data_IF_299869725314
#
_entry.id   IF_299869725314
#
_cell.length_a   1.000
_cell.length_b   1.000
_cell.length_c   1.000
_cell.angle_alpha   90.00
_cell.angle_beta   90.00
_cell.angle_gamma   90.00
#
_symmetry.space_group_name_H-M   'P 1'
#
loop_
_entity.id
_entity.type
_entity.pdbx_description
1 polymer ?
#
# COMPACT_ATOMS: atom_id res chain seq x y z
N UNK A 1 26.19 2.76 -9.59
CA UNK A 1 25.96 3.68 -10.60
C UNK A 1 26.14 3.60 -12.13
N UNK A 2 26.84 2.85 -12.48
CA UNK A 2 27.65 2.49 -13.19
C UNK A 2 26.63 2.36 -15.26
N UNK A 3 25.80 2.02 -15.03
CA UNK A 3 24.66 1.72 -16.00
C UNK A 3 23.59 2.59 -16.15
N UNK A 4 23.53 3.39 -15.11
CA UNK A 4 22.42 4.25 -14.99
C UNK A 4 22.59 5.40 -16.02
N UNK A 5 21.41 5.91 -16.87
CA UNK A 5 21.07 6.68 -18.11
C UNK A 5 20.25 8.18 -17.83
N UNK A 6 21.01 9.04 -16.51
CA UNK A 6 20.21 9.52 -15.92
C UNK A 6 19.14 10.64 -16.66
N UNK A 7 19.41 11.01 -17.82
CA UNK A 7 18.66 11.59 -19.10
C UNK A 7 17.23 10.65 -19.42
N UNK A 8 17.20 9.46 -19.13
CA UNK A 8 16.66 8.44 -19.56
C UNK A 8 15.52 8.18 -18.09
N UNK A 9 16.17 8.18 -16.69
CA UNK A 9 15.74 7.63 -15.65
C UNK A 9 14.47 8.93 -15.09
N UNK A 10 15.53 10.29 -15.29
CA UNK A 10 14.63 11.76 -15.16
C UNK A 10 13.66 11.68 -16.26
N UNK A 11 13.53 11.41 -17.57
CA UNK A 11 12.52 11.26 -18.53
C UNK A 11 10.97 10.28 -17.88
N UNK A 12 11.63 9.05 -17.74
CA UNK A 12 10.42 7.78 -17.22
C UNK A 12 10.28 8.07 -16.09
N UNK A 13 10.90 8.46 -15.02
CA UNK A 13 10.37 9.38 -14.05
C UNK A 13 9.10 9.87 -13.59
N UNK A 14 9.36 11.41 -14.44
CA UNK A 14 8.76 12.46 -14.84
C UNK A 14 7.12 12.07 -15.77
N UNK A 15 7.46 11.11 -16.36
CA UNK A 15 5.98 10.94 -17.20
C UNK A 15 5.09 9.61 -16.06
N UNK A 16 5.83 9.05 -15.04
CA UNK A 16 5.12 8.71 -13.88
C UNK A 16 4.42 9.47 -13.15
N UNK A 17 5.12 10.25 -12.71
CA UNK A 17 5.16 11.30 -11.58
C UNK A 17 4.49 12.71 -12.27
N UNK A 18 5.39 13.51 -12.95
CA UNK A 18 4.80 14.33 -13.32
C UNK A 18 5.13 15.93 -12.52
N UNK A 19 4.84 16.77 -12.84
CA UNK A 19 4.91 17.98 -11.92
C UNK A 19 3.57 18.61 -11.33
N UNK A 20 3.13 18.35 -10.49
CA UNK A 20 1.66 17.97 -10.06
C UNK A 20 0.89 19.84 -10.19
N UNK A 21 2.05 20.65 -9.74
CA UNK A 21 2.12 22.63 -10.26
C UNK A 21 1.62 22.45 -11.91
N UNK A 22 2.04 22.07 -12.64
CA UNK A 22 2.31 22.27 -13.59
C UNK A 22 1.53 21.55 -14.96
N UNK A 23 0.58 20.42 -14.29
CA UNK A 23 -0.31 19.29 -15.11
C UNK A 23 -1.83 19.13 -14.95
N UNK A 24 -2.40 19.42 -15.43
CA UNK A 24 -4.07 18.58 -15.40
C UNK A 24 -3.93 17.50 -15.38
N UNK A 25 -4.43 16.34 -14.43
CA UNK A 25 -4.74 14.83 -14.89
C UNK A 25 -5.76 14.48 -15.73
N UNK A 26 -5.42 13.94 -16.78
CA UNK A 26 -6.85 13.89 -17.97
C UNK A 26 -7.11 13.00 -17.00
N UNK A 27 -8.79 13.24 -17.18
CA UNK A 27 -9.27 11.87 -16.65
C UNK A 27 -11.08 11.77 -17.42
N UNK A 28 -12.00 11.10 -17.60
CA UNK A 28 -13.28 11.41 -18.26
C UNK A 28 -14.19 11.31 -17.02
N UNK A 29 -13.94 10.84 -15.57
CA UNK A 29 -15.19 10.64 -14.72
C UNK A 29 -15.22 11.61 -14.09
N UNK A 30 -16.45 12.24 -14.14
CA UNK A 30 -16.76 13.63 -13.26
C UNK A 30 -16.55 13.42 -12.27
N UNK A 31 -16.94 12.37 -11.27
CA UNK A 31 -16.58 12.11 -9.64
C UNK A 31 -15.35 12.27 -9.14
N UNK A 32 -14.05 12.38 -10.65
CA UNK A 32 -12.81 12.11 -9.90
C UNK A 32 -11.86 13.55 -10.63
N UNK A 33 -12.48 13.72 -11.51
CA UNK A 33 -11.77 14.84 -12.45
C UNK A 33 -11.55 15.76 -11.32
N UNK A 34 -10.48 16.63 -11.28
CA UNK A 34 -10.01 17.99 -9.89
C UNK A 34 -9.50 17.58 -8.62
N UNK A 35 -10.29 16.09 -8.39
CA UNK A 35 -10.07 15.69 -7.07
C UNK A 35 -8.37 15.44 -6.71
N UNK A 36 -8.59 15.43 -5.52
CA UNK A 36 -6.51 15.49 -4.71
C UNK A 36 -6.85 14.11 -3.50
N UNK A 37 -5.95 13.27 -4.26
CA UNK A 37 -5.65 12.39 -2.75
C UNK A 37 -4.20 12.72 -2.36
N UNK A 38 -4.45 12.79 -0.88
CA UNK A 38 -3.07 13.26 -0.46
C UNK A 38 -2.52 11.31 -0.07
N UNK A 39 -1.25 10.78 -0.10
CA UNK A 39 -0.50 9.70 -0.02
C UNK A 39 0.01 9.78 1.24
N UNK A 40 -0.11 9.07 2.35
CA UNK A 40 1.36 8.97 3.21
C UNK A 40 1.90 8.06 3.23
N UNK A 41 3.19 8.34 2.69
CA UNK A 41 4.10 6.85 2.37
C UNK A 41 5.10 6.68 3.93
N UNK A 42 5.14 5.62 4.15
CA UNK A 42 6.69 5.39 5.06
C UNK A 42 7.95 5.45 4.81
N UNK A 43 7.90 5.44 3.31
CA UNK A 43 9.44 6.00 2.82
C UNK A 43 9.17 6.69 1.70
N UNK A 44 10.29 7.72 1.07
CA UNK A 44 9.95 8.67 0.32
C UNK A 44 10.21 7.61 -1.20
N UNK A 45 10.52 6.85 -1.98
CA UNK A 45 11.11 5.93 -2.87
C UNK A 45 9.53 5.00 -2.91
N UNK A 46 8.44 4.88 -1.88
CA UNK A 46 7.13 3.81 -2.06
C UNK A 46 6.32 4.90 -2.94
N UNK A 47 6.68 6.22 -3.22
CA UNK A 47 5.90 7.59 -3.52
C UNK A 47 5.48 7.33 -5.35
N UNK A 48 6.54 6.26 -5.49
CA UNK A 48 6.83 5.98 -7.11
C UNK A 48 5.08 5.19 -6.81
N UNK A 49 5.16 4.07 -6.67
CA UNK A 49 4.48 3.71 -7.07
C UNK A 49 2.94 3.56 -6.37
N UNK A 50 2.80 4.43 -5.30
CA UNK A 50 2.06 5.39 -5.53
C UNK A 50 1.31 6.34 -6.00
N UNK A 51 1.89 6.55 -6.91
CA UNK A 51 1.60 7.67 -7.85
C UNK A 51 0.99 7.27 -9.05
N UNK A 52 2.33 5.51 -9.39
CA UNK A 52 1.44 4.84 -10.37
C UNK A 52 0.51 4.12 -10.38
N UNK A 53 0.21 3.66 -9.53
CA UNK A 53 -1.12 2.64 -9.24
C UNK A 53 -2.49 4.14 -8.89
N UNK A 54 -2.12 5.31 -8.57
CA UNK A 54 -3.15 5.55 -8.46
C UNK A 54 -3.26 6.56 -9.22
N UNK A 55 -2.61 7.29 -10.60
CA UNK A 55 -3.03 7.63 -11.69
C UNK A 55 -3.95 6.28 -12.79
N UNK A 56 -3.21 4.98 -12.45
CA UNK A 56 -3.72 4.10 -12.76
C UNK A 56 -5.26 3.46 -13.02
N UNK A 57 -5.45 3.49 -11.83
CA UNK A 57 -6.66 3.73 -11.18
C UNK A 57 -7.59 5.03 -11.06
N UNK A 58 -7.48 5.82 -11.03
CA UNK A 58 -8.13 7.34 -10.27
C UNK A 58 -7.68 8.04 -11.38
N UNK A 59 -7.74 7.62 -12.52
CA UNK A 59 -7.73 8.76 -13.78
C UNK A 59 -8.55 10.44 -13.53
N UNK A 60 -7.84 11.45 -13.90
CA UNK A 60 -7.96 13.00 -13.10
C UNK A 60 -8.07 12.76 -11.99
N UNK A 61 -7.17 12.20 -11.13
CA UNK A 61 -7.03 12.73 -9.38
C UNK A 61 -5.89 12.91 -9.35
N UNK A 62 -5.37 14.22 -8.90
CA UNK A 62 -4.04 14.65 -8.72
C UNK A 62 -3.81 13.47 -7.07
N UNK A 63 -2.49 12.62 -7.47
CA UNK A 63 -2.18 12.04 -5.98
C UNK A 63 -0.94 12.91 -5.49
N UNK A 64 -0.73 12.96 -4.62
CA UNK A 64 0.00 13.74 -3.86
C UNK A 64 0.62 13.48 -2.22
N UNK A 65 1.88 12.79 -2.61
CA UNK A 65 2.61 12.29 -1.81
C UNK A 65 3.31 13.21 -1.32
N UNK A 66 3.40 12.43 0.22
CA UNK A 66 4.31 12.67 1.35
C UNK A 66 5.09 11.65 1.75
N UNK A 67 6.26 11.20 2.30
CA UNK A 67 7.13 10.19 2.60
C UNK A 67 8.44 10.62 3.26
N UNK A 68 9.37 10.05 4.16
CA UNK A 68 10.37 10.33 4.45
C UNK A 68 11.36 8.39 4.98
N UNK A 69 12.07 8.56 4.93
CA UNK A 69 13.38 7.30 4.32
C UNK A 69 13.65 7.21 5.93
N UNK A 70 13.66 8.16 7.03
CA UNK A 70 14.28 8.29 8.28
C UNK A 70 12.67 7.71 9.29
N UNK A 71 11.41 7.70 8.74
CA UNK A 71 10.51 6.55 9.59
C UNK A 71 10.65 5.19 9.05
N UNK A 72 10.94 4.97 8.11
CA UNK A 72 11.56 3.33 7.95
C UNK A 72 12.15 3.28 8.56
N UNK A 73 13.78 3.32 8.72
CA UNK A 73 14.75 3.07 9.46
C UNK A 73 14.85 3.37 11.07
N UNK A 74 13.94 4.16 11.09
CA UNK A 74 13.41 4.35 12.62
C UNK A 74 12.81 3.19 13.59
N UNK A 75 11.41 2.70 12.14
CA UNK A 75 10.55 1.48 12.92
C UNK A 75 11.68 0.37 13.00
N UNK A 76 12.45 0.24 12.01
CA UNK A 76 13.38 -1.30 11.88
C UNK A 76 14.47 -1.32 13.27
N UNK A 77 14.80 0.09 13.19
CA UNK A 77 15.62 0.01 14.23
C UNK A 77 14.84 -0.21 15.79
N UNK A 78 13.73 0.43 15.80
CA UNK A 78 12.95 -0.10 16.87
C UNK A 78 12.64 -1.95 17.41
N UNK A 79 12.25 -2.20 15.97
CA UNK A 79 11.91 -3.44 16.16
C UNK A 79 12.79 -4.64 16.43
N UNK A 80 14.02 -4.08 15.69
CA UNK A 80 15.27 -4.84 16.12
C UNK A 80 16.11 -4.77 17.69
N UNK A 81 15.40 -4.12 18.45
CA UNK A 81 15.64 -3.81 19.92
C UNK A 81 14.36 -3.96 20.18
N UNK A 82 14.02 -4.40 19.86
CA UNK A 82 12.52 -5.33 20.94
C UNK A 82 11.56 -4.19 21.15
N UNK A 83 11.08 -2.87 20.73
CA UNK A 83 10.76 -1.29 21.29
C UNK A 83 9.07 -1.39 20.48
N UNK A 84 8.16 -0.91 21.16
CA UNK A 84 7.12 -0.87 20.97
C UNK A 84 7.25 -0.40 19.25
N UNK A 85 6.16 -0.81 18.54
CA UNK A 85 6.25 -0.59 17.31
C UNK A 85 4.55 -0.42 16.60
N UNK A 86 4.44 0.58 16.12
CA UNK A 86 5.20 1.65 15.35
C UNK A 86 5.54 2.77 16.74
N UNK A 87 6.83 2.76 16.52
CA UNK A 87 7.19 4.32 17.47
C UNK A 87 6.62 5.29 17.73
N UNK A 88 6.17 5.96 18.65
CA UNK A 88 5.63 7.14 18.59
C UNK A 88 5.94 8.47 17.73
N UNK A 89 7.11 8.58 17.76
CA UNK A 89 7.32 9.51 16.69
C UNK A 89 6.99 9.30 15.46
N UNK A 90 7.04 8.47 15.07
CA UNK A 90 6.60 7.83 13.62
C UNK A 90 5.45 8.05 13.38
N UNK A 91 4.57 8.02 14.59
CA UNK A 91 3.05 7.93 14.46
C UNK A 91 2.94 9.33 14.75
N UNK A 92 3.71 10.58 15.22
CA UNK A 92 3.71 12.20 15.12
C UNK A 92 3.44 12.71 13.94
N UNK A 93 4.58 11.65 13.32
CA UNK A 93 5.24 12.45 11.54
C UNK A 93 3.89 12.12 10.98
N UNK A 94 3.07 10.84 11.33
CA UNK A 94 2.21 10.51 9.80
C UNK A 94 0.96 11.32 10.15
N UNK A 95 0.89 11.96 11.81
CA UNK A 95 0.09 12.84 11.79
C UNK A 95 -0.26 14.17 10.91
N UNK A 96 1.00 14.93 11.48
CA UNK A 96 2.28 16.09 10.91
C UNK A 96 1.90 16.10 9.59
N UNK A 97 1.97 14.68 8.46
CA UNK A 97 2.16 15.16 6.85
C UNK A 97 0.73 15.09 6.40
N UNK A 98 -0.33 14.17 7.44
CA UNK A 98 -1.68 14.15 6.96
C UNK A 98 -2.41 15.53 7.04
N UNK A 99 -2.18 16.42 8.47
CA UNK A 99 -2.06 17.65 8.51
C UNK A 99 -1.59 18.59 7.51
N UNK A 100 -0.23 18.26 7.00
CA UNK A 100 0.31 19.21 6.04
C UNK A 100 -0.38 19.28 4.36
N UNK A 101 -0.84 17.80 4.21
CA UNK A 101 -1.74 17.90 2.43
C UNK A 101 -2.55 18.50 3.00
N UNK A 102 -3.57 18.00 4.48
CA UNK A 102 -5.05 19.12 4.05
C UNK A 102 -4.36 20.28 4.07
N UNK A 103 -3.67 21.29 5.25
CA UNK A 103 -3.17 22.32 5.12
C UNK A 103 -3.20 23.38 4.23
N UNK A 104 -2.11 22.58 3.54
CA UNK A 104 -0.95 23.24 2.60
C UNK A 104 -1.54 23.01 1.10
N UNK A 105 -2.83 22.00 0.64
CA UNK A 105 -3.18 21.71 -0.39
C UNK A 105 -4.07 21.36 -1.09
N UNK A 106 -5.17 21.08 0.52
CA UNK A 106 -6.71 21.25 0.41
C UNK A 106 -6.84 19.56 -0.07
N UNK A 107 -6.51 18.63 0.26
CA UNK A 107 -6.65 17.26 -0.23
C UNK A 107 -8.38 17.08 -0.09
N UNK A 108 -8.65 16.44 -0.20
CA UNK A 108 -10.23 15.82 -0.62
C UNK A 108 -9.95 14.51 0.33
N UNK A 109 -9.23 13.73 0.47
CA UNK A 109 -9.13 12.50 0.88
C UNK A 109 -7.38 12.48 1.17
N UNK A 110 -7.44 11.37 2.03
CA UNK A 110 -6.21 10.84 2.94
C UNK A 110 -5.75 9.38 2.63
N UNK A 111 -5.21 8.73 1.73
CA UNK A 111 -4.43 7.57 2.43
C UNK A 111 -3.34 7.30 2.78
N UNK A 112 -2.91 6.19 3.89
CA UNK A 112 -2.35 5.74 4.44
C UNK A 112 -1.67 4.89 3.64
N UNK A 113 -0.37 4.43 3.12
CA UNK A 113 -0.28 3.83 2.27
C UNK A 113 0.90 2.68 2.96
N UNK A 114 1.30 3.08 4.01
CA UNK A 114 2.44 2.00 4.88
C UNK A 114 1.82 1.02 5.73
N UNK A 115 1.72 -0.27 5.01
CA UNK A 115 1.40 -1.35 5.99
C UNK A 115 2.09 -1.76 7.28
N UNK A 116 3.21 -1.25 7.37
CA UNK A 116 4.39 -1.75 8.28
C UNK A 116 3.23 -0.10 9.68
N UNK A 117 3.18 0.72 8.74
CA UNK A 117 2.48 2.08 9.67
C UNK A 117 1.22 1.79 10.17
N UNK A 118 0.23 0.31 9.91
CA UNK A 118 -0.96 0.22 9.64
C UNK A 118 -1.99 1.23 10.99
N UNK A 119 -0.97 0.47 12.02
CA UNK A 119 -1.74 1.22 13.43
C UNK A 119 -1.61 2.70 13.81
N UNK A 120 -0.95 3.79 12.83
CA UNK A 120 -0.98 4.80 13.06
C UNK A 120 -2.36 5.56 12.09
N UNK A 121 -3.32 4.40 11.81
CA UNK A 121 -4.18 5.23 10.67
C UNK A 121 -5.50 5.41 11.98
N UNK A 122 -5.32 5.00 12.64
CA UNK A 122 -6.48 5.49 13.95
C UNK A 122 -6.07 6.94 14.79
N UNK A 123 -4.72 7.03 14.86
CA UNK A 123 -4.22 8.26 15.13
C UNK A 123 -4.45 9.11 14.34
N UNK A 124 -3.75 9.10 12.97
CA UNK A 124 -3.91 10.20 11.96
C UNK A 124 -5.99 10.65 11.69
N UNK A 125 -6.65 9.10 11.64
CA UNK A 125 -7.88 9.58 11.28
C UNK A 125 -8.56 10.86 12.76
N UNK A 126 -8.01 10.24 13.37
CA UNK A 126 -8.88 10.99 14.98
C UNK A 126 -8.06 12.39 15.21
N UNK A 127 -6.55 12.49 14.56
CA UNK A 127 -6.15 14.09 14.23
C UNK A 127 -6.99 14.71 13.18
N UNK A 128 -7.65 14.50 12.09
CA UNK A 128 -8.39 14.95 11.36
C UNK A 128 -9.99 14.96 11.66
N UNK A 129 -9.95 14.28 12.87
CA UNK A 129 -11.86 14.07 12.62
C UNK A 129 -12.72 15.61 12.74
N UNK A 130 -11.75 16.70 13.13
CA UNK A 130 -12.27 18.11 12.80
C UNK A 130 -12.54 18.50 11.72
N UNK A 131 -11.90 17.91 10.55
CA UNK A 131 -12.02 18.80 9.61
C UNK A 131 -12.42 17.59 8.44
N UNK A 132 -13.34 17.04 8.20
CA UNK A 132 -13.99 15.89 7.83
C UNK A 132 -13.79 15.42 6.77
N UNK A 133 -11.87 15.35 6.57
CA UNK A 133 -11.65 14.69 5.25
C UNK A 133 -12.23 12.98 5.87
N UNK A 134 -11.70 12.33 4.84
CA UNK A 134 -11.79 10.89 4.65
C UNK A 134 -9.98 10.20 4.90
N UNK A 135 -9.97 9.87 5.92
CA UNK A 135 -8.62 8.85 5.92
C UNK A 135 -8.95 7.27 5.69
N UNK A 136 -8.22 7.12 5.09
CA UNK A 136 -8.08 5.58 4.10
C UNK A 136 -6.93 4.72 4.50
N UNK A 137 -6.95 3.64 4.91
CA UNK A 137 -5.78 2.39 5.16
C UNK A 137 -6.15 1.96 3.79
N UNK A 138 -4.71 1.84 2.99
CA UNK A 138 -4.35 1.35 1.69
C UNK A 138 -4.49 -0.59 2.26
N UNK A 139 -5.05 -1.06 3.08
CA UNK A 139 -4.63 -2.27 3.46
C UNK A 139 -6.16 -3.00 3.58
N UNK A 140 -7.10 -1.95 4.24
CA UNK A 140 -8.28 -2.15 4.50
C UNK A 140 -9.24 -3.24 3.51
N UNK A 141 -9.48 -2.66 2.18
CA UNK A 141 -10.57 -3.33 1.08
C UNK A 141 -9.93 -4.57 0.86
N UNK A 142 -8.27 -4.45 0.99
CA UNK A 142 -7.65 -6.21 0.70
C UNK A 142 -8.13 -7.25 1.74
N UNK A 143 -8.01 -6.69 3.14
CA UNK A 143 -8.30 -7.34 4.56
C UNK A 143 -9.87 -7.63 4.26
N UNK A 144 -10.89 -6.46 3.77
CA UNK A 144 -12.13 -7.21 3.43
C UNK A 144 -12.63 -7.96 2.35
N UNK A 145 -11.92 -7.74 0.81
CA UNK A 145 -11.97 -9.00 0.12
C UNK A 145 -11.28 -10.24 0.25
N UNK A 146 -10.66 -10.48 1.21
CA UNK A 146 -9.80 -11.56 1.73
C UNK A 146 -10.04 -12.51 2.54
N UNK A 147 -11.11 -11.77 3.65
CA UNK A 147 -12.18 -12.37 4.57
C UNK A 147 -13.31 -12.76 3.98
N UNK A 148 -13.62 -12.03 2.82
CA UNK A 148 -14.92 -12.12 2.19
C UNK A 148 -14.87 -13.59 1.21
N UNK A 149 -13.56 -13.71 0.97
CA UNK A 149 -13.54 -15.00 -0.01
C UNK A 149 -13.33 -16.37 0.97
N UNK A 150 -12.99 -16.08 2.16
CA UNK A 150 -12.39 -16.98 3.56
C UNK A 150 -11.52 -17.85 3.32
N UNK A 151 -11.92 -19.20 4.04
CA UNK A 151 -11.02 -20.18 4.00
C UNK A 151 -9.43 -19.85 4.33
N UNK A 152 -8.77 -20.54 4.16
CA UNK A 152 -7.37 -19.86 4.78
C UNK A 152 -6.42 -19.21 3.59
N UNK A 153 -6.28 -18.06 4.43
CA UNK A 153 -5.57 -17.13 4.01
C UNK A 153 -4.16 -16.70 4.27
N UNK A 154 -2.94 -17.16 2.94
CA UNK A 154 -1.85 -16.97 2.99
C UNK A 154 -1.17 -14.79 3.04
N UNK A 155 -0.57 -15.32 4.22
CA UNK A 155 0.04 -13.69 4.30
C UNK A 155 1.33 -13.79 3.46
N UNK A 156 1.83 -13.13 2.85
CA UNK A 156 3.13 -12.87 2.08
C UNK A 156 3.68 -11.13 2.41
N UNK A 157 4.85 -11.10 3.17
CA UNK A 157 5.44 -10.31 3.30
C UNK A 157 6.88 -10.30 2.97
N UNK A 158 7.48 -8.82 2.91
CA UNK A 158 9.32 -8.97 3.03
C UNK A 158 10.26 -9.03 4.24
N UNK A 159 9.22 -9.18 5.51
CA UNK A 159 9.59 -8.70 7.15
C UNK A 159 8.62 -9.28 7.81
N UNK A 160 9.27 -10.34 8.58
CA UNK A 160 8.29 -11.04 9.62
C UNK A 160 7.36 -9.70 10.69
N UNK A 161 7.75 -8.27 11.53
CA UNK A 161 6.82 -7.83 11.36
C UNK A 161 5.32 -7.55 10.83
N UNK A 162 5.75 -7.01 9.72
CA UNK A 162 4.66 -6.70 8.55
C UNK A 162 3.56 -7.99 8.19
N UNK A 163 3.82 -9.05 8.37
CA UNK A 163 3.02 -10.93 8.56
C UNK A 163 2.30 -10.55 9.52
N UNK A 164 2.95 -10.05 10.89
CA UNK A 164 2.02 -10.20 12.08
C UNK A 164 1.32 -9.00 12.02
N UNK A 165 1.70 -8.19 11.80
CA UNK A 165 0.49 -6.75 11.52
C UNK A 165 0.06 -6.67 10.82
N UNK A 166 -0.27 -7.90 9.43
CA UNK A 166 -1.46 -7.88 8.65
C UNK A 166 -2.40 -9.13 9.10
N UNK A 167 -1.71 -9.98 9.52
CA UNK A 167 -2.68 -10.88 10.31
C UNK A 167 -3.71 -10.57 11.28
N UNK A 168 -2.87 -9.56 12.45
CA UNK A 168 -3.72 -9.11 13.01
C UNK A 168 -4.99 -7.82 12.84
N UNK A 169 -4.54 -7.35 11.48
CA UNK A 169 -5.52 -6.37 10.57
C UNK A 169 -6.93 -7.81 10.45
N UNK A 170 -6.25 -8.74 9.78
CA UNK A 170 -7.29 -9.69 9.38
C UNK A 170 -8.45 -10.25 10.12
N UNK A 171 -7.77 -10.25 11.42
CA UNK A 171 -8.44 -10.48 12.73
C UNK A 171 -9.34 -9.41 13.29
N UNK A 172 -8.75 -8.52 13.20
CA UNK A 172 -9.72 -7.36 13.60
C UNK A 172 -10.78 -6.96 12.33
N UNK A 173 -10.49 -7.38 11.06
CA UNK A 173 -11.40 -7.12 10.01
C UNK A 173 -12.29 -7.96 9.93
N UNK A 174 -12.38 -9.60 10.51
CA UNK A 174 -13.08 -10.73 10.41
C UNK A 174 -13.51 -10.71 11.97
N UNK A 175 -13.79 -9.85 12.60
CA UNK A 175 -14.24 -9.75 14.09
C UNK A 175 -15.19 -8.34 13.83
N UNK A 176 -14.48 -7.54 13.14
CA UNK A 176 -15.77 -6.45 12.40
C UNK A 176 -16.78 -6.64 12.13
N UNK A 177 -16.58 -7.99 10.76
CA UNK A 177 -17.83 -8.57 9.95
C UNK A 177 -18.53 -9.70 10.69
N UNK A 178 -18.10 -9.95 12.01
CA UNK A 178 -18.65 -11.30 12.90
C UNK A 178 -18.37 -12.76 11.64
N UNK A 179 -17.22 -12.52 11.45
CA UNK A 179 -17.13 -13.80 11.13
C UNK A 179 -15.84 -14.41 11.54
N UNK A 180 -15.30 -15.94 11.10
CA UNK A 180 -13.77 -16.21 11.76
C UNK A 180 -12.77 -16.22 10.20
N UNK A 181 -11.59 -16.52 10.71
CA UNK A 181 -10.59 -16.11 9.62
C UNK A 181 -9.65 -17.11 9.80
N UNK A 182 -8.98 -17.77 9.15
CA UNK A 182 -7.93 -18.88 9.16
C UNK A 182 -6.80 -18.38 8.51
N UNK A 183 -5.36 -17.69 9.04
CA UNK A 183 -4.06 -17.69 8.05
C UNK A 183 -2.93 -18.31 8.52
N UNK A 184 -1.96 -18.30 7.89
CA UNK A 184 -0.82 -18.64 7.58
C UNK A 184 0.47 -17.52 7.21
N UNK A 185 1.37 -17.42 7.59
CA UNK A 185 2.31 -16.01 7.22
C UNK A 185 3.38 -16.45 6.46
N UNK A 186 4.14 -16.28 5.47
CA UNK A 186 4.92 -16.38 4.69
C UNK A 186 6.26 -15.30 4.39
N UNK A 187 7.14 -15.01 5.54
CA UNK A 187 8.29 -13.87 5.07
C UNK A 187 9.08 -13.91 4.15
N UNK A 188 9.45 -13.41 2.81
CA UNK A 188 10.38 -13.61 2.13
C UNK A 188 11.00 -12.35 1.81
N UNK A 189 12.26 -12.19 2.61
CA UNK A 189 13.38 -11.35 2.56
C UNK A 189 13.72 -10.91 1.75
N UNK A 190 14.23 -12.16 1.15
CA UNK A 190 15.08 -11.68 -0.59
C UNK A 190 14.62 -10.82 -1.28
N UNK A 191 13.07 -11.06 -1.10
CA UNK A 191 12.34 -10.16 -1.87
C UNK A 191 12.36 -8.59 -1.97
N UNK A 192 12.97 -8.44 -0.99
CA UNK A 192 13.34 -6.61 -0.22
C UNK A 192 14.26 -6.37 -0.80
N UNK A 193 15.35 -7.05 -0.92
CA UNK A 193 16.83 -7.28 -1.55
C UNK A 193 16.54 -6.72 -3.14
N UNK A 194 16.20 -7.86 -3.40
CA UNK A 194 15.94 -8.00 -5.15
C UNK A 194 14.91 -6.50 -6.00
N UNK A 195 13.92 -5.95 -5.17
CA UNK A 195 13.27 -4.75 -5.31
C UNK A 195 14.27 -3.43 -5.15
N UNK A 196 14.90 -3.61 -4.27
CA UNK A 196 15.85 -2.80 -3.87
C UNK A 196 17.54 -2.65 -4.88
N UNK A 197 17.56 -3.54 -5.56
CA UNK A 197 18.43 -3.84 -6.77
C UNK A 197 17.80 -3.26 -8.26
N UNK A 198 16.79 -3.42 -7.96
CA UNK A 198 15.77 -2.87 -9.56
C UNK A 198 15.63 -4.17 -9.98
N UNK A 199 15.27 -5.73 -9.56
CA UNK A 199 15.54 -6.47 -10.07
C UNK A 199 13.89 -7.04 -9.86
N UNK A 200 13.34 -6.79 -10.55
CA UNK A 200 11.34 -6.78 -10.05
C UNK A 200 10.97 -8.12 -10.51
N UNK A 201 11.68 -9.15 -11.85
CA UNK A 201 11.11 -10.09 -12.39
C UNK A 201 11.77 -11.54 -11.05
N UNK A 202 12.96 -11.03 -10.41
CA UNK A 202 13.46 -12.11 -9.38
C UNK A 202 12.39 -12.08 -8.28
N UNK A 203 12.30 -10.57 -7.74
CA UNK A 203 11.59 -10.09 -6.78
C UNK A 203 9.83 -10.68 -7.09
N UNK A 204 9.49 -10.98 -7.81
CA UNK A 204 8.17 -11.66 -8.50
C UNK A 204 8.41 -13.04 -8.66
N UNK A 205 9.35 -13.98 -8.98
CA UNK A 205 9.81 -15.41 -8.47
C UNK A 205 9.94 -15.90 -7.37
N UNK A 206 10.83 -15.21 -6.69
CA UNK A 206 10.73 -15.66 -4.80
C UNK A 206 9.74 -15.50 -4.01
N UNK A 207 8.66 -14.62 -3.99
CA UNK A 207 7.01 -14.24 -3.79
C UNK A 207 6.67 -15.60 -4.52
N UNK A 208 6.69 -15.47 -5.59
CA UNK A 208 5.84 -16.73 -6.61
C UNK A 208 6.12 -18.44 -6.06
N UNK A 209 7.27 -18.42 -5.44
CA UNK A 209 8.06 -19.20 -5.19
C UNK A 209 7.46 -19.83 -3.76
N UNK A 210 7.51 -18.77 -3.30
CA UNK A 210 7.08 -19.24 -1.26
C UNK A 210 5.38 -19.17 -1.52
N UNK A 211 4.78 -18.55 -2.81
CA UNK A 211 3.25 -19.14 -3.03
C UNK A 211 2.68 -20.23 -2.96
N UNK A 212 3.68 -20.92 -3.86
CA UNK A 212 3.63 -22.21 -4.26
C UNK A 212 4.21 -23.64 -3.68
N UNK A 213 5.15 -23.33 -2.87
CA UNK A 213 5.33 -23.99 -1.65
C UNK A 213 4.47 -23.82 -0.23
N UNK A 214 3.69 -22.53 -0.07
CA UNK A 214 2.92 -23.06 1.17
C UNK A 214 1.48 -23.79 0.87
N UNK A 215 1.53 -23.47 -0.52
CA UNK A 215 0.18 -24.38 -1.49
C UNK A 215 0.52 -25.38 -1.14
N UNK A 216 2.10 -26.36 -1.38
CA UNK A 216 2.19 -27.91 -0.97
C UNK A 216 2.22 -28.30 0.16
N UNK A 217 1.88 -27.50 0.87
CA UNK A 217 1.72 -27.72 2.54
C UNK A 217 0.36 -27.60 3.31
N UNK A 218 -0.37 -26.53 2.38
CA UNK A 218 -1.47 -26.57 3.08
C UNK A 218 -2.79 -26.00 1.61
N UNK A 219 -4.22 -26.24 2.12
CA UNK A 219 -4.80 -25.60 1.26
C UNK A 219 -5.20 -24.45 1.30
N UNK A 220 -4.53 -23.49 0.38
CA UNK A 220 -4.59 -22.07 0.59
C UNK A 220 -6.01 -21.90 -0.42
N UNK A 221 -6.91 -20.69 -0.13
CA UNK A 221 -8.27 -20.15 -0.73
C UNK A 221 -7.75 -18.93 -1.24
N UNK A 222 -6.66 -17.64 -0.81
CA UNK A 222 -6.41 -16.98 -0.97
C UNK A 222 -5.75 -16.14 -0.95
N UNK A 223 -4.29 -15.36 -1.27
CA UNK A 223 -3.17 -14.74 -1.11
C UNK A 223 -2.94 -13.07 -1.05
N UNK A 224 -2.74 -12.73 -0.10
CA UNK A 224 -2.59 -11.05 0.40
C UNK A 224 -0.43 -10.74 0.89
N UNK A 225 -0.82 -10.05 -0.41
CA UNK A 225 0.52 -9.42 -0.30
C UNK A 225 0.55 -8.38 0.21
N UNK A 226 1.38 -8.22 1.61
CA UNK A 226 1.31 -7.61 2.25
C UNK A 226 1.74 -5.56 2.49
N UNK A 227 2.05 -5.62 1.86
CA UNK A 227 3.19 -4.09 0.68
C UNK A 227 2.73 -3.66 0.03
N UNK A 228 2.72 -2.30 -0.07
CA UNK A 228 2.27 -1.58 -1.45
C UNK A 228 3.25 -2.15 -2.37
N UNK A 229 4.34 -2.04 -2.36
CA UNK A 229 5.77 -2.29 -3.00
C UNK A 229 5.57 -3.60 -3.79
N UNK A 230 4.89 -4.56 -3.06
CA UNK A 230 4.90 -5.75 -3.62
C UNK A 230 3.49 -6.30 -4.95
N UNK A 231 2.78 -5.03 -4.71
CA UNK A 231 1.92 -4.76 -5.96
C UNK A 231 2.31 -5.00 -7.10
N UNK A 232 3.78 -4.49 -7.33
CA UNK A 232 4.41 -4.98 -8.54
C UNK A 232 4.29 -6.44 -8.94
N UNK A 233 4.42 -7.23 -7.93
CA UNK A 233 3.98 -8.84 -8.47
C UNK A 233 2.92 -8.91 -10.04
N UNK A 234 1.95 -7.89 -10.08
CA UNK A 234 0.98 -7.99 -11.00
C UNK A 234 1.59 -7.45 -12.11
N UNK A 235 3.22 -7.20 -12.06
CA UNK A 235 3.93 -6.82 -13.58
C UNK A 235 4.12 -8.22 -14.14
N UNK A 236 4.72 -9.05 -13.87
CA UNK A 236 5.10 -10.50 -13.73
C UNK A 236 4.16 -11.61 -14.00
N UNK A 237 2.85 -11.48 -13.32
CA UNK A 237 1.26 -12.40 -12.75
C UNK A 237 -0.15 -11.60 -13.08
N UNK A 238 -0.40 -10.60 -14.06
CA UNK A 238 -1.45 -9.94 -14.57
C UNK A 238 -2.43 -10.67 -14.28
N UNK A 239 -2.44 -12.17 -14.21
CA UNK A 239 -3.78 -13.14 -14.26
C UNK A 239 -3.61 -14.14 -13.04
N UNK A 240 -3.68 -14.33 -11.48
CA UNK A 240 -3.01 -14.26 -10.69
C UNK A 240 -3.24 -15.88 -10.05
N UNK A 241 -5.06 -15.60 -10.38
CA UNK A 241 -5.89 -17.14 -10.63
C UNK A 241 -5.55 -18.17 -11.34
N UNK A 242 -5.08 -17.79 -12.55
CA UNK A 242 -4.71 -18.93 -13.83
C UNK A 242 -3.60 -19.58 -13.85
N UNK A 243 -2.63 -18.68 -12.74
CA UNK A 243 -1.35 -19.47 -12.45
C UNK A 243 -1.11 -20.46 -11.18
N UNK A 244 -2.28 -19.59 -10.23
CA UNK A 244 -2.13 -20.15 -9.06
C UNK A 244 -3.39 -20.57 -8.40
N UNK A 245 -3.97 -20.93 -8.68
CA UNK A 245 -5.70 -21.22 -8.68
C UNK A 245 -6.08 -20.67 -7.75
N UNK A 246 -5.87 -19.47 -7.20
CA UNK A 246 -6.61 -18.67 -5.95
C UNK A 246 -5.96 -17.36 -6.63
N UNK A 247 -7.01 -16.19 -5.76
CA UNK A 247 -6.28 -14.77 -5.97
C UNK A 247 -5.13 -14.47 -4.99
N UNK A 248 -4.68 -13.58 -5.74
CA UNK A 248 -3.50 -13.15 -5.14
C UNK A 248 -4.00 -11.76 -5.53
N UNK A 249 -4.04 -11.09 -3.75
CA UNK A 249 -4.65 -9.57 -3.78
C UNK A 249 -3.47 -8.84 -3.34
N UNK A 250 -3.41 -7.75 -3.46
CA UNK A 250 -1.97 -6.66 -3.44
C UNK A 250 -3.06 -5.18 -3.17
N UNK A 251 -2.81 -4.37 -2.28
CA UNK A 251 -3.41 -3.12 -1.74
C UNK A 251 -2.93 -1.94 -3.21
N UNK A 252 -2.38 -2.64 -3.45
CA UNK A 252 -2.02 -1.16 -4.82
C UNK A 252 -3.19 -1.16 -5.74
N UNK A 253 -4.10 -2.15 -5.34
CA UNK A 253 -5.16 -2.28 -6.74
C UNK A 253 -6.10 -2.24 -5.47
N UNK A 254 -6.40 -2.83 -4.49
CA UNK A 254 -7.60 -2.63 -3.36
C UNK A 254 -8.21 -1.42 -2.92
N UNK A 255 -7.21 -0.63 -2.51
CA UNK A 255 -7.09 0.46 -2.06
C UNK A 255 -6.72 1.35 -2.60
N UNK A 256 -6.69 1.58 -3.79
CA UNK A 256 -6.66 2.77 -4.83
C UNK A 256 -8.06 2.68 -5.11
N UNK A 257 -8.47 1.94 -5.89
CA UNK A 257 -9.89 1.08 -6.27
C UNK A 257 -10.93 1.93 -4.89
N UNK A 258 -10.68 1.42 -3.47
CA UNK A 258 -11.71 2.11 -2.49
C UNK A 258 -11.48 3.12 -2.32
N UNK A 259 -9.97 4.60 -2.53
CA UNK A 259 -9.91 5.49 -2.94
C UNK A 259 -10.88 6.19 -3.81
N UNK A 260 -11.09 5.60 -4.46
CA UNK A 260 -11.70 6.09 -5.49
C UNK A 260 -13.47 5.97 -5.44
N UNK A 261 -13.74 4.70 -4.87
CA UNK A 261 -15.16 5.27 -4.24
C UNK A 261 -15.48 6.05 -3.17
N UNK A 262 -15.01 6.06 -2.29
CA UNK A 262 -14.85 7.61 -1.44
C UNK A 262 -14.53 8.88 -1.85
N UNK A 263 -13.78 8.76 -2.79
CA UNK A 263 -13.92 10.52 -3.13
C UNK A 263 -14.82 10.53 -4.52
N UNK A 264 -15.50 9.45 -5.56
CA UNK A 264 -17.11 9.61 -6.01
C UNK A 264 -17.99 10.09 -5.11
N UNK A 265 -18.07 9.42 -3.91
CA UNK A 265 -19.17 9.73 -3.07
C UNK A 265 -19.28 10.67 -2.14
N UNK A 266 -18.02 11.46 -2.02
CA UNK A 266 -17.79 13.20 -1.48
C UNK A 266 -18.79 13.82 -2.56
N UNK A 267 -19.81 14.34 -1.89
CA UNK A 267 -20.42 15.37 -2.64
C UNK A 267 -20.27 16.30 -2.49
N UNK A 268 -19.75 17.49 -3.69
CA UNK A 268 -18.97 18.61 -3.73
C UNK A 268 -19.95 19.89 -2.84
#
# INVERSE_FOLDING_TARGET
MQDVNPIRLFSDYMKVTGVPTLTDEPGTDPGLVGKKLGVVNGSSWVSLWSTYFGKKLLPGVKIINIGNEAVQLNFMEAHHKGEDCPPEINISLFISYAQDLFNLVKVDAILVSCSTMNRAFKNVRAALGKVNVPVIQIDEAMMEEAVMIGGKILVVATHGPTVLSTQNLLQETADRLGTSVDFIGATVEDAFHLLGEGKISEHNEVIASAIREAQLREKIEVVVLAQLSMSVFTFSYPYPIAVFGVPVLTSGETGFKKAGEILKNMRC
#
